data_IF_900851351389
#
_entry.id   IF_900851351389
#
_cell.length_a   1.000
_cell.length_b   1.000
_cell.length_c   1.000
_cell.angle_alpha   90.00
_cell.angle_beta   90.00
_cell.angle_gamma   90.00
#
_symmetry.space_group_name_H-M   'P 1'
#
loop_
_entity.id
_entity.type
_entity.pdbx_description
1 polymer ?
#
# COMPACT_ATOMS: atom_id res chain seq x y z
N UNK A 1 -5.06 -10.16 -1.18
CA UNK A 1 -3.59 -9.71 -1.67
C UNK A 1 -3.58 -8.36 -2.29
N UNK A 2 -2.60 -7.66 -1.85
CA UNK A 2 -2.82 -6.35 -2.70
C UNK A 2 -2.11 -6.94 -3.79
N UNK A 3 -2.45 -6.12 -4.93
CA UNK A 3 -2.01 -5.73 -6.16
C UNK A 3 -0.74 -5.11 -6.31
N UNK A 4 0.35 -5.02 -7.62
CA UNK A 4 1.24 -4.35 -7.73
C UNK A 4 0.65 -2.81 -8.02
N UNK A 5 -0.45 -2.39 -8.73
CA UNK A 5 -1.29 -1.76 -9.27
C UNK A 5 -1.79 -0.94 -7.64
N UNK A 6 -1.96 -1.71 -6.54
CA UNK A 6 -2.90 -0.88 -5.56
C UNK A 6 -1.25 -0.52 -4.89
N UNK A 7 -0.25 -1.17 -4.74
CA UNK A 7 0.63 -0.82 -3.81
C UNK A 7 1.48 0.48 -4.71
N UNK A 8 1.58 0.56 -6.02
CA UNK A 8 1.94 1.68 -6.35
C UNK A 8 1.30 2.84 -6.85
N UNK A 9 -0.05 2.74 -6.75
CA UNK A 9 -0.52 4.06 -6.47
C UNK A 9 -0.84 4.34 -4.87
N UNK A 10 -0.49 3.60 -4.22
CA UNK A 10 -0.67 4.57 -2.74
C UNK A 10 0.68 5.03 -2.47
N UNK A 11 1.82 4.37 -3.08
CA UNK A 11 3.36 5.48 -3.40
C UNK A 11 3.46 6.59 -4.14
N UNK A 12 2.35 6.58 -4.94
CA UNK A 12 2.35 7.71 -5.92
C UNK A 12 1.41 8.77 -4.91
N UNK A 13 0.46 7.94 -4.14
CA UNK A 13 -0.53 9.42 -3.10
C UNK A 13 0.55 10.04 -2.06
N UNK A 14 1.31 8.86 -1.48
CA UNK A 14 1.93 9.46 -0.59
C UNK A 14 3.15 10.45 -0.83
N UNK A 15 3.60 10.09 -2.10
CA UNK A 15 4.57 11.09 -2.73
C UNK A 15 4.14 12.32 -2.72
N UNK A 16 2.54 12.31 -3.29
CA UNK A 16 1.81 13.95 -4.05
C UNK A 16 1.41 14.00 -3.07
N UNK A 17 0.82 13.63 -1.79
CA UNK A 17 0.09 14.36 -0.88
C UNK A 17 1.29 14.55 0.49
N UNK A 18 2.09 13.80 0.80
CA UNK A 18 2.84 14.21 2.60
C UNK A 18 4.39 13.82 2.10
N UNK A 19 4.64 14.11 0.37
CA UNK A 19 5.75 14.26 0.21
C UNK A 19 6.67 13.12 0.32
N UNK A 20 6.24 11.77 0.18
CA UNK A 20 6.95 10.71 0.70
C UNK A 20 7.61 9.65 -0.45
N UNK A 21 8.25 10.21 -1.08
CA UNK A 21 9.19 9.20 -1.63
C UNK A 21 9.40 7.49 -1.56
N UNK A 22 8.73 6.87 -1.62
CA UNK A 22 8.44 5.27 -1.21
C UNK A 22 8.66 4.23 -1.58
N UNK A 23 9.26 2.84 -1.59
CA UNK A 23 9.29 1.80 -1.85
C UNK A 23 8.13 1.23 -2.69
N UNK A 24 7.44 0.03 -3.33
CA UNK A 24 6.58 -0.80 -3.40
C UNK A 24 5.90 -1.47 -2.43
N UNK A 25 6.57 -2.00 -1.79
CA UNK A 25 6.53 -2.82 -0.63
C UNK A 25 5.85 -1.68 0.66
N UNK A 26 6.29 -0.86 0.69
CA UNK A 26 5.32 0.31 1.77
C UNK A 26 4.60 0.80 1.28
N UNK A 27 4.09 0.54 -0.04
CA UNK A 27 2.79 1.19 -0.50
C UNK A 27 1.88 -0.07 -0.28
N UNK A 28 2.45 -1.38 -0.57
CA UNK A 28 1.76 -2.59 0.32
C UNK A 28 1.29 -2.54 1.44
N UNK A 29 2.17 -2.29 2.23
CA UNK A 29 2.28 -2.23 3.89
C UNK A 29 1.16 -1.14 4.19
N UNK A 30 0.77 0.22 3.65
CA UNK A 30 -0.04 1.55 3.96
C UNK A 30 -1.10 0.52 3.63
N UNK A 31 -1.30 0.18 2.37
CA UNK A 31 -2.65 -0.20 1.86
C UNK A 31 -3.56 -1.33 2.42
N UNK A 32 -2.68 -2.11 3.14
CA UNK A 32 -2.64 -3.30 4.01
C UNK A 32 -3.45 -2.68 5.74
N UNK A 33 -2.67 -1.78 5.92
CA UNK A 33 -2.61 -1.60 7.44
C UNK A 33 -4.14 -0.23 7.23
N UNK A 34 -4.13 0.51 6.27
CA UNK A 34 -5.66 1.02 6.12
C UNK A 34 -7.00 0.18 5.91
N UNK A 35 -6.51 -0.12 5.31
CA UNK A 35 -7.68 -1.69 5.09
C UNK A 35 -8.08 -2.13 6.42
N UNK A 36 -7.30 -2.53 7.22
CA UNK A 36 -7.01 -3.16 8.04
C UNK A 36 -8.06 -2.25 9.34
N UNK A 37 -7.51 -0.34 9.62
CA UNK A 37 -8.19 0.36 10.34
C UNK A 37 -9.91 -0.02 10.13
N UNK A 38 -10.43 -0.36 9.44
CA UNK A 38 -12.09 -0.76 9.40
C UNK A 38 -12.71 -1.59 10.40
N UNK A 39 -11.56 -2.26 11.18
CA UNK A 39 -12.32 -3.36 11.90
C UNK A 39 -12.38 -2.65 13.52
N UNK A 40 -11.61 -1.08 13.84
CA UNK A 40 -11.44 -0.41 14.55
C UNK A 40 -12.95 0.87 14.67
N UNK A 41 -13.53 0.80 16.01
CA UNK A 41 -14.38 2.01 15.72
C UNK A 41 -13.56 2.88 16.88
N UNK A 42 -12.95 3.00 17.08
CA UNK A 42 -11.79 4.02 17.76
C UNK A 42 -10.51 4.47 17.02
N UNK A 43 -9.93 5.59 17.09
CA UNK A 43 -8.70 6.13 16.71
C UNK A 43 -7.40 5.15 16.93
N UNK A 44 -6.78 4.44 16.41
CA UNK A 44 -5.73 3.36 16.38
C UNK A 44 -4.44 4.41 15.68
N UNK A 45 -2.99 4.15 16.51
CA UNK A 45 -1.94 4.37 16.49
C UNK A 45 -1.22 2.95 15.77
N UNK A 46 -0.81 3.18 14.47
CA UNK A 46 -0.23 2.21 13.51
C UNK A 46 1.44 2.48 13.34
N UNK A 47 2.04 1.17 13.74
CA UNK A 47 4.12 1.34 13.21
C UNK A 47 3.83 0.32 11.95
N UNK A 48 4.18 1.49 11.25
CA UNK A 48 4.76 0.58 10.00
C UNK A 48 6.00 0.89 9.29
N UNK A 49 6.50 -1.00 8.87
CA UNK A 49 7.94 -0.68 8.53
C UNK A 49 8.18 0.17 7.19
N UNK A 50 9.08 0.75 7.08
CA UNK A 50 9.31 0.99 5.22
C UNK A 50 10.98 0.45 4.86
N UNK A 51 10.65 -0.60 4.31
CA UNK A 51 11.72 -1.35 3.89
C UNK A 51 12.87 -0.33 3.25
N UNK A 52 12.60 0.29 2.68
CA UNK A 52 13.55 1.68 1.23
C UNK A 52 12.62 2.60 1.07
N UNK A 53 13.72 3.38 0.32
CA UNK A 53 13.22 4.69 -0.56
C UNK A 53 13.11 4.26 -1.93
N UNK A 54 12.02 5.73 -2.32
CA UNK A 54 11.79 5.54 -3.40
C UNK A 54 12.45 5.66 -5.19
N UNK A 55 13.63 6.40 -4.33
CA UNK A 55 14.76 7.09 -5.33
C UNK A 55 15.08 6.05 -6.01
N UNK A 56 15.34 4.89 -5.83
CA UNK A 56 15.39 3.66 -6.18
C UNK A 56 14.17 3.04 -7.70
N UNK A 57 13.45 3.99 -7.58
CA UNK A 57 12.23 3.30 -8.26
C UNK A 57 11.98 4.27 -9.02
N UNK A 58 12.50 5.38 -9.07
CA UNK A 58 12.11 6.50 -10.25
C UNK A 58 11.91 5.99 -12.00
N UNK A 59 12.74 5.70 -11.88
CA UNK A 59 12.90 4.80 -13.58
C UNK A 59 11.76 3.60 -13.85
N UNK A 60 11.44 3.14 -13.08
CA UNK A 60 10.38 2.10 -12.59
C UNK A 60 8.88 2.44 -12.11
N UNK A 61 8.57 2.09 -10.80
CA UNK A 61 7.07 2.53 -10.20
C UNK A 61 7.19 3.96 -10.31
N UNK A 62 7.84 4.99 -10.34
CA UNK A 62 7.54 6.33 -10.82
C UNK A 62 7.49 6.70 -12.52
N UNK A 63 8.34 5.89 -13.20
CA UNK A 63 8.16 6.28 -14.63
C UNK A 63 6.46 5.40 -15.06
N UNK A 64 6.08 6.94 -15.93
CA UNK A 64 4.65 6.11 -16.72
C UNK A 64 4.74 5.73 -17.76
N UNK A 65 6.34 5.75 -18.79
CA UNK A 65 6.06 5.07 -19.40
C UNK A 65 6.57 3.31 -19.63
N UNK A 66 7.57 3.02 -17.95
CA UNK A 66 7.76 1.67 -17.88
C UNK A 66 6.16 1.15 -16.90
N UNK A 67 5.55 1.89 -16.68
CA UNK A 67 4.15 1.71 -16.22
C UNK A 67 3.40 1.40 -17.31
N UNK A 68 3.58 1.98 -18.12
CA UNK A 68 2.26 1.53 -19.47
C UNK A 68 3.17 0.32 -20.31
N UNK A 69 4.24 0.44 -20.43
CA UNK A 69 5.06 -0.71 -20.76
C UNK A 69 4.78 -2.00 -19.84
N UNK A 70 4.65 -2.21 -18.93
CA UNK A 70 4.25 -3.48 -17.97
C UNK A 70 2.80 -3.58 -17.70
N UNK A 71 1.81 -2.52 -18.55
CA UNK A 71 0.21 -2.61 -18.51
C UNK A 71 -0.34 -2.36 -17.04
N UNK A 72 0.55 -1.54 -15.92
CA UNK A 72 0.21 -1.20 -14.99
C UNK A 72 -0.66 0.63 -15.08
N UNK A 73 -2.16 0.37 -14.57
CA UNK A 73 -2.50 1.46 -14.43
C UNK A 73 -2.35 2.53 -13.01
N UNK A 74 -2.02 3.00 -12.53
CA UNK A 74 -2.43 3.87 -11.58
C UNK A 74 -3.60 4.41 -10.90
N UNK A 75 -4.15 3.65 -9.97
CA UNK A 75 -5.22 3.70 -9.48
C UNK A 75 -5.57 5.49 -9.01
N UNK A 76 -6.64 6.62 -9.29
CA UNK A 76 -7.13 7.23 -8.83
C UNK A 76 -7.79 7.51 -7.72
N UNK A 77 -7.74 8.45 -6.75
CA UNK A 77 -9.25 8.55 -6.00
C UNK A 77 -9.93 8.15 -5.45
N UNK A 78 -11.16 7.86 -5.62
CA UNK A 78 -12.45 7.16 -5.12
C UNK A 78 -11.63 5.19 -5.75
N UNK A 79 -11.26 5.07 -7.01
CA UNK A 79 -10.91 3.88 -7.13
C UNK A 79 -10.05 3.40 -6.26
N UNK A 80 -8.57 4.24 -5.49
CA UNK A 80 -7.87 3.75 -4.44
C UNK A 80 -8.31 3.49 -3.53
N UNK A 81 -9.26 4.52 -2.72
CA UNK A 81 -9.97 4.27 -1.80
C UNK A 81 -10.65 2.96 -1.69
N UNK A 82 -11.80 2.82 -2.93
CA UNK A 82 -12.34 1.60 -2.46
C UNK A 82 -11.49 0.40 -2.93
N UNK A 83 -10.50 0.19 -3.99
CA UNK A 83 -9.47 -0.76 -3.72
C UNK A 83 -9.14 -1.46 -2.79
N UNK A 84 -8.75 -0.38 -1.43
CA UNK A 84 -7.94 -0.38 -0.45
C UNK A 84 -9.37 -1.06 0.63
N UNK A 85 -10.24 -0.67 0.61
CA UNK A 85 -11.60 -1.19 1.28
C UNK A 85 -12.00 -2.37 1.28
N UNK A 86 -11.97 -2.77 -0.20
CA UNK A 86 -11.84 -4.19 -0.94
C UNK A 86 -10.74 -5.05 -0.28
N UNK A 87 -9.76 -5.15 0.37
CA UNK A 87 -8.83 -5.64 0.77
C UNK A 87 -9.28 -6.58 2.29
N UNK A 88 -9.54 -8.07 1.61
CA UNK A 88 -9.20 -8.72 3.12
C UNK A 88 -8.60 -8.80 4.11
N UNK A 89 -8.95 -8.51 5.47
CA UNK A 89 -8.07 -8.58 6.53
C UNK A 89 -7.28 -9.38 6.82
N UNK A 90 -6.15 -10.18 6.69
CA UNK A 90 -5.50 -11.34 7.34
C UNK A 90 -5.91 -11.51 9.02
N UNK A 91 -6.45 -12.93 8.99
CA UNK A 91 -6.81 -13.06 10.54
C UNK A 91 -5.49 -13.06 11.25
N UNK A 92 -6.08 -12.92 12.50
CA UNK A 92 -4.57 -12.99 13.50
C UNK A 92 -4.47 -14.06 14.14
N UNK A 93 -5.15 -15.49 13.74
CA UNK A 93 -4.86 -16.33 14.37
C UNK A 93 -3.51 -16.85 13.17
N UNK A 94 -2.87 -16.37 12.31
CA UNK A 94 -2.33 -16.71 11.33
C UNK A 94 -0.59 -16.63 12.51
N UNK A 95 -0.61 -15.71 13.46
CA UNK A 95 0.47 -15.40 13.85
C UNK A 95 0.30 -15.99 15.36
N UNK A 96 -0.86 -16.59 15.15
CA UNK A 96 -1.51 -17.42 16.84
C UNK A 96 -0.63 -18.42 17.09
N UNK A 97 0.72 -18.42 18.22
CA UNK A 97 1.53 -19.73 18.64
C UNK A 97 0.25 -20.79 19.04
N UNK A 98 0.59 -21.74 18.60
CA UNK A 98 0.08 -23.17 19.44
C UNK A 98 -0.11 -23.13 20.96
N UNK A 99 -1.00 -22.60 21.61
CA UNK A 99 -1.29 -22.16 23.05
C UNK A 99 -0.28 -23.41 24.04
N UNK A 100 0.60 -22.58 24.64
CA UNK A 100 1.48 -23.78 25.86
C UNK A 100 0.52 -23.72 26.53
#
# INVERSE_FOLDING_TARGET
>A
MVRYSLAFSVCHGLAKQEGMLLGASTGAIVAAALADTQRFTTPQTMLLLNPDRGDRYLETVYNADWLTAQNINILQHSHLTAAIANLLPVPLDIVGRSQE
#
